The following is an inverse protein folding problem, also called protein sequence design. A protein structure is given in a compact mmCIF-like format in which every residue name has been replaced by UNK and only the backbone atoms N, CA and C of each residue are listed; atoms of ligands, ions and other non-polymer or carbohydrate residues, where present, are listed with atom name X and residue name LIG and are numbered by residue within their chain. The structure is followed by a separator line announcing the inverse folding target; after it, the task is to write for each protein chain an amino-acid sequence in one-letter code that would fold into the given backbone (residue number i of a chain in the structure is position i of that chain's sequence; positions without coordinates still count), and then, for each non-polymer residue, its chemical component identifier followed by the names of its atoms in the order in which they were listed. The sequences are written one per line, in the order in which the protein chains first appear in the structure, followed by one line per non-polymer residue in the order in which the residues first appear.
data_IF_911908679612
#
_entry.id   IF_911908679612
#
_cell.length_a   1.000
_cell.length_b   1.000
_cell.length_c   1.000
_cell.angle_alpha   90.00
_cell.angle_beta   90.00
_cell.angle_gamma   90.00
#
_symmetry.space_group_name_H-M   'P 1'
#
loop_
_entity.id
_entity.type
_entity.pdbx_description
1 polymer ?
#
# COMPACT_ATOMS: atom_id res chain seq x y z
N UNK A 1 6.66 -44.96 50.92
CA UNK A 1 6.39 -43.18 50.03
C UNK A 1 7.22 -42.97 49.18
N UNK A 2 7.66 -43.90 48.18
CA UNK A 2 6.39 -43.99 47.01
C UNK A 2 6.46 -42.78 46.13
N UNK A 3 6.31 -42.19 45.38
CA UNK A 3 6.30 -43.15 43.96
C UNK A 3 6.70 -42.53 42.20
N UNK A 4 7.57 -43.58 41.84
CA UNK A 4 7.32 -43.62 39.80
C UNK A 4 7.77 -42.20 39.06
N UNK A 5 8.72 -42.25 38.49
CA UNK A 5 8.82 -41.81 37.41
C UNK A 5 8.18 -42.41 36.28
N UNK A 6 7.28 -41.69 35.40
CA UNK A 6 6.31 -42.55 34.58
C UNK A 6 7.03 -41.91 32.80
N UNK A 7 7.95 -42.60 31.87
CA UNK A 7 8.28 -42.52 30.34
C UNK A 7 6.23 -42.97 29.84
N UNK A 8 6.50 -41.64 28.56
CA UNK A 8 5.92 -42.37 28.00
C UNK A 8 5.99 -42.04 26.35
N UNK A 9 5.81 -42.87 25.38
CA UNK A 9 6.53 -42.75 24.13
C UNK A 9 5.23 -42.07 23.11
N UNK A 10 5.15 -41.21 22.25
CA UNK A 10 4.86 -41.17 20.86
C UNK A 10 3.73 -42.08 20.68
N UNK A 11 2.88 -41.00 19.87
CA UNK A 11 1.98 -41.32 18.29
C UNK A 11 1.27 -40.06 17.43
N UNK A 12 2.12 -39.76 16.66
CA UNK A 12 1.63 -38.75 15.86
C UNK A 12 -0.01 -39.05 15.06
N UNK A 13 -0.52 -37.97 14.77
CA UNK A 13 -1.35 -37.66 13.19
C UNK A 13 -1.31 -36.59 12.77
N UNK A 14 0.19 -35.69 12.30
CA UNK A 14 -0.09 -34.46 11.32
C UNK A 14 -0.42 -35.00 9.70
N UNK A 15 -1.64 -34.69 8.88
CA UNK A 15 -1.81 -34.96 7.50
C UNK A 15 -1.13 -34.49 6.99
N UNK A 16 -0.10 -34.95 6.40
CA UNK A 16 0.75 -34.17 5.17
C UNK A 16 -0.09 -33.89 4.78
N UNK A 17 -0.27 -33.08 3.43
CA UNK A 17 -1.05 -33.15 2.55
C UNK A 17 0.46 -32.93 1.54
N UNK A 18 1.08 -33.78 0.06
CA UNK A 18 2.23 -33.73 -0.70
C UNK A 18 1.37 -32.56 -1.99
N UNK A 19 1.82 -31.67 -2.40
CA UNK A 19 1.84 -30.37 -3.00
C UNK A 19 3.09 -30.61 -3.86
N UNK A 20 3.52 -31.89 -4.49
CA UNK A 20 4.16 -32.79 -5.58
C UNK A 20 3.36 -31.74 -6.44
N UNK A 21 3.44 -30.65 -7.22
CA UNK A 21 3.48 -29.94 -8.85
C UNK A 21 4.63 -31.00 -9.67
N UNK A 22 3.96 -32.14 -10.18
CA UNK A 22 5.06 -32.82 -11.20
C UNK A 22 4.55 -31.91 -12.40
N UNK A 23 5.60 -30.91 -13.20
CA UNK A 23 5.54 -30.64 -14.19
C UNK A 23 6.18 -31.98 -14.95
N UNK A 24 5.68 -32.65 -16.26
CA UNK A 24 5.88 -33.03 -17.23
C UNK A 24 6.08 -32.71 -18.45
N UNK A 25 7.06 -32.65 -18.92
CA UNK A 25 7.74 -32.02 -20.07
C UNK A 25 7.77 -33.29 -20.97
N UNK A 26 6.79 -33.31 -22.30
CA UNK A 26 7.06 -34.26 -22.99
C UNK A 26 7.60 -33.26 -24.63
N UNK A 27 9.12 -33.46 -24.49
CA UNK A 27 9.90 -32.56 -25.70
C UNK A 27 9.56 -34.03 -26.57
N UNK A 28 8.94 -34.11 -27.67
CA UNK A 28 8.53 -34.82 -28.75
C UNK A 28 10.37 -34.46 -29.96
N UNK A 29 10.42 -34.98 -30.00
CA UNK A 29 11.87 -35.27 -30.98
C UNK A 29 11.60 -36.24 -31.54
N UNK A 30 10.91 -35.87 -33.21
CA UNK A 30 11.14 -36.89 -34.53
C UNK A 30 12.44 -36.89 -35.38
N UNK A 31 13.22 -37.96 -35.55
CA UNK A 31 14.46 -37.64 -36.51
C UNK A 31 13.77 -37.74 -37.89
N UNK A 32 14.08 -36.95 -38.71
CA UNK A 32 14.32 -37.25 -39.78
C UNK A 32 15.23 -36.17 -41.25
N UNK A 33 16.27 -36.46 -41.89
CA UNK A 33 17.05 -35.78 -42.54
C UNK A 33 16.86 -35.73 -43.46
N UNK A 34 17.55 -35.00 -44.67
CA UNK A 34 17.61 -33.16 -45.63
C UNK A 34 16.36 -33.72 -47.08
N UNK A 35 16.43 -32.50 -47.10
CA UNK A 35 16.57 -32.45 -48.94
C UNK A 35 16.93 -30.67 -48.87
N UNK A 36 17.07 -30.03 -49.73
CA UNK A 36 17.64 -28.50 -50.03
C UNK A 36 16.80 -27.63 -50.41
N UNK A 37 17.32 -26.01 -50.64
CA UNK A 37 16.88 -25.15 -49.63
C UNK A 37 16.23 -23.96 -50.81
N UNK A 38 14.95 -23.27 -49.77
CA UNK A 38 15.37 -22.06 -50.13
C UNK A 38 13.97 -21.11 -48.81
N UNK A 39 14.02 -19.82 -48.97
CA UNK A 39 12.99 -18.98 -48.63
C UNK A 39 12.66 -19.13 -47.04
N UNK A 40 12.99 -18.42 -46.42
CA UNK A 40 12.93 -17.78 -44.99
C UNK A 40 11.63 -17.17 -44.70
N UNK A 41 10.59 -17.95 -43.84
CA UNK A 41 9.43 -16.69 -43.16
C UNK A 41 10.29 -16.67 -41.61
N UNK A 42 9.91 -15.73 -40.94
CA UNK A 42 9.56 -15.49 -39.66
C UNK A 42 9.18 -15.72 -38.69
N UNK A 43 9.57 -15.85 -37.34
CA UNK A 43 8.84 -17.01 -36.27
C UNK A 43 7.95 -16.00 -35.87
N UNK A 44 6.47 -16.74 -36.26
CA UNK A 44 5.53 -16.42 -34.93
C UNK A 44 6.14 -16.84 -33.34
N UNK A 45 5.27 -15.77 -33.05
CA UNK A 45 5.06 -16.09 -31.62
C UNK A 45 4.39 -17.14 -31.28
N UNK A 46 4.61 -17.83 -30.26
CA UNK A 46 3.38 -19.10 -29.83
C UNK A 46 2.29 -18.57 -28.82
N UNK A 47 1.34 -18.50 -28.96
CA UNK A 47 0.08 -17.94 -27.82
C UNK A 47 0.27 -19.44 -27.28
N UNK A 48 -0.18 -19.13 -26.28
CA UNK A 48 0.01 -19.97 -24.84
C UNK A 48 -1.72 -19.79 -24.71
N UNK A 49 -2.57 -21.20 -24.69
CA UNK A 49 -3.97 -21.07 -24.07
C UNK A 49 -4.72 -21.79 -22.82
N UNK A 50 -4.73 -21.45 -21.59
CA UNK A 50 -4.45 -21.98 -20.56
C UNK A 50 -6.20 -22.65 -20.58
N UNK A 51 -6.48 -23.77 -20.26
CA UNK A 51 -8.04 -24.42 -20.11
C UNK A 51 -7.86 -25.04 -18.85
N UNK A 52 -8.53 -24.64 -17.58
CA UNK A 52 -8.50 -25.06 -16.31
C UNK A 52 -10.16 -26.21 -16.26
N UNK A 53 -9.97 -27.25 -15.95
CA UNK A 53 -11.10 -28.29 -15.74
C UNK A 53 -10.91 -28.08 -14.19
N UNK A 54 -12.44 -27.38 -13.31
CA UNK A 54 -12.09 -27.81 -12.19
C UNK A 54 -13.45 -28.91 -11.79
N UNK A 55 -13.23 -29.66 -11.22
CA UNK A 55 -14.20 -30.94 -10.70
C UNK A 55 -15.08 -30.62 -9.83
N UNK A 56 -16.03 -30.77 -9.62
CA UNK A 56 -17.08 -30.65 -8.53
C UNK A 56 -17.05 -31.71 -8.31
N UNK A 57 -17.82 -32.05 -6.65
CA UNK A 57 -18.48 -32.36 -6.11
C UNK A 57 -18.70 -32.19 -4.53
N UNK A 58 -20.36 -32.29 -4.55
CA UNK A 58 -20.89 -31.48 -3.19
C UNK A 58 -21.40 -32.55 -1.90
N UNK A 59 -21.51 -32.66 -1.33
CA UNK A 59 -22.52 -32.90 -0.75
C UNK A 59 -22.41 -32.61 0.97
N UNK A 60 -23.57 -31.29 1.29
CA UNK A 60 -24.14 -31.16 3.00
C UNK A 60 -25.11 -31.29 4.22
N UNK A 61 -25.24 -31.61 4.69
CA UNK A 61 -24.67 -30.37 5.64
C UNK A 61 -25.68 -30.74 7.41
N UNK A 62 -25.60 -29.75 8.48
CA UNK A 62 -26.29 -29.73 10.20
C UNK A 62 -26.47 -28.59 10.58
N UNK A 63 -26.88 -28.23 11.11
CA UNK A 63 -27.39 -27.14 11.64
C UNK A 63 -26.71 -26.56 12.58
N UNK A 64 -26.37 -25.24 12.78
CA UNK A 64 -26.66 -24.84 14.33
C UNK A 64 -26.70 -22.69 13.80
N UNK A 65 -27.49 -22.70 14.80
CA UNK A 65 -27.85 -21.50 14.89
C UNK A 65 -27.17 -19.88 15.09
N UNK A 66 -26.94 -18.47 15.20
CA UNK A 66 -26.46 -17.68 15.55
C UNK A 66 -27.47 -17.14 16.16
N UNK A 67 -27.38 -16.08 17.21
CA UNK A 67 -28.02 -15.59 18.12
C UNK A 67 -27.81 -13.85 17.49
N UNK A 68 -29.17 -12.77 17.63
CA UNK A 68 -29.63 -11.55 17.45
C UNK A 68 -28.17 -10.65 17.16
N UNK A 69 -27.84 -9.85 16.49
CA UNK A 69 -27.51 -8.27 17.18
C UNK A 69 -27.03 -7.66 15.83
N UNK A 70 -28.21 -6.47 15.66
CA UNK A 70 -27.79 -5.42 14.39
C UNK A 70 -27.19 -5.61 13.14
N UNK A 71 -28.59 -5.67 12.41
CA UNK A 71 -28.41 -5.38 10.96
C UNK A 71 -28.81 -3.76 10.96
N UNK A 72 -27.24 -3.09 10.43
CA UNK A 72 -27.56 -2.17 9.89
C UNK A 72 -27.78 -1.91 8.25
N UNK A 73 -28.87 -1.53 8.16
CA UNK A 73 -29.23 -1.57 6.77
C UNK A 73 -28.62 -0.83 5.89
N UNK A 74 -28.11 -1.82 4.73
CA UNK A 74 -27.06 -1.37 3.72
C UNK A 74 -28.25 -1.66 2.69
N UNK A 75 -29.10 -0.13 2.08
CA UNK A 75 -29.88 -0.08 1.03
C UNK A 75 -28.67 0.67 -0.14
N UNK A 76 -28.21 -0.53 -0.73
CA UNK A 76 -27.39 -0.15 -2.39
C UNK A 76 -28.75 0.66 -3.31
N UNK A 77 -28.49 1.72 -3.65
CA UNK A 77 -29.12 2.29 -4.85
C UNK A 77 -28.51 3.09 -5.45
N UNK A 78 -27.96 2.54 -6.30
CA UNK A 78 -27.75 3.66 -8.14
C UNK A 78 -28.46 3.47 -8.73
N UNK A 79 -28.91 4.69 -9.25
CA UNK A 79 -29.48 4.55 -10.92
C UNK A 79 -30.87 5.70 -10.81
N UNK A 80 -30.18 6.66 -11.28
CA UNK A 80 -31.04 8.48 -11.30
C UNK A 80 -31.37 8.05 -13.34
N UNK A 81 -32.75 7.98 -13.50
CA UNK A 81 -32.95 8.27 -15.50
C UNK A 81 -32.43 9.65 -15.71
N UNK A 82 -32.04 9.96 -17.19
CA UNK A 82 -31.69 11.35 -17.38
C UNK A 82 -32.68 11.48 -18.01
N UNK A 83 -33.79 12.56 -17.34
CA UNK A 83 -34.74 13.72 -17.47
C UNK A 83 -35.25 14.45 -16.49
N UNK A 84 -34.63 15.14 -15.96
CA UNK A 84 -34.60 16.09 -15.27
C UNK A 84 -34.46 17.60 -15.67
N UNK A 85 -34.77 18.78 -15.95
CA UNK A 85 -34.02 19.60 -16.48
C UNK A 85 -33.20 20.24 -15.37
N UNK A 86 -31.78 20.44 -16.18
CA UNK A 86 -30.83 21.05 -15.57
C UNK A 86 -31.03 22.05 -14.89
N UNK A 87 -30.67 22.16 -13.40
CA UNK A 87 -31.11 23.71 -12.78
C UNK A 87 -30.11 24.63 -13.54
N UNK A 88 -30.07 25.57 -13.54
CA UNK A 88 -29.37 26.71 -13.74
C UNK A 88 -27.67 26.81 -13.74
N UNK A 89 -27.10 26.79 -14.27
CA UNK A 89 -25.70 26.77 -14.17
C UNK A 89 -25.16 27.69 -12.70
N UNK A 90 -26.02 28.91 -12.07
CA UNK A 90 -25.15 29.29 -11.23
C UNK A 90 -25.54 29.32 -9.93
N UNK A 91 -26.35 28.62 -9.30
CA UNK A 91 -27.08 28.29 -7.88
C UNK A 91 -26.21 26.78 -7.93
N UNK A 92 -26.07 26.21 -8.79
CA UNK A 92 -24.69 25.13 -8.19
C UNK A 92 -23.47 25.61 -7.29
N UNK A 93 -23.38 26.21 -8.20
CA UNK A 93 -21.97 27.32 -7.93
C UNK A 93 -21.61 27.91 -7.01
N UNK A 94 -23.25 28.64 -6.67
CA UNK A 94 -23.79 29.07 -5.55
C UNK A 94 -23.26 27.87 -4.28
N UNK A 95 -24.16 26.78 -4.36
CA UNK A 95 -24.06 25.85 -3.37
C UNK A 95 -22.79 25.28 -3.23
N UNK A 96 -21.89 24.99 -4.12
CA UNK A 96 -20.48 24.12 -4.16
C UNK A 96 -20.10 25.32 -3.12
N UNK A 97 -19.89 26.52 -3.55
CA UNK A 97 -19.18 27.50 -2.92
C UNK A 97 -19.45 27.40 -1.11
N UNK A 98 -20.65 27.58 -1.04
CA UNK A 98 -21.74 27.29 0.23
C UNK A 98 -20.70 25.52 0.65
N UNK A 99 -20.68 25.33 0.43
CA UNK A 99 -20.29 24.05 0.88
C UNK A 99 -18.71 23.73 1.54
N UNK A 100 -17.72 24.86 0.33
CA UNK A 100 -16.40 24.90 0.63
C UNK A 100 -16.47 25.79 2.06
N UNK A 101 -17.12 26.64 1.99
CA UNK A 101 -16.95 27.55 3.15
C UNK A 101 -17.66 26.32 4.43
N UNK A 102 -18.78 25.83 4.32
CA UNK A 102 -19.29 24.90 5.50
C UNK A 102 -17.80 23.92 5.89
N UNK A 103 -17.26 23.27 4.72
CA UNK A 103 -15.92 22.36 4.96
C UNK A 103 -15.14 23.55 5.95
N UNK A 104 -14.51 24.06 5.49
CA UNK A 104 -13.20 24.96 6.06
C UNK A 104 -13.59 25.30 7.67
N UNK A 105 -14.84 25.61 7.68
CA UNK A 105 -14.83 26.09 9.37
C UNK A 105 -14.75 24.92 9.70
N UNK A 106 -15.87 23.79 9.35
CA UNK A 106 -15.92 21.93 10.17
C UNK A 106 -14.65 21.90 10.03
N UNK A 107 -13.15 22.11 9.34
CA UNK A 107 -12.15 21.50 9.29
C UNK A 107 -11.34 22.00 10.79
N UNK A 108 -11.32 23.54 10.51
CA UNK A 108 -10.98 24.43 12.03
C UNK A 108 -11.34 24.04 12.97
N UNK A 109 -12.29 23.54 13.64
CA UNK A 109 -13.37 23.24 14.30
C UNK A 109 -12.21 21.62 15.10
N UNK A 110 -11.64 20.91 14.27
CA UNK A 110 -10.84 20.04 14.25
C UNK A 110 -9.39 20.37 14.34
N UNK A 111 -9.28 21.59 14.40
CA UNK A 111 -7.44 21.87 15.17
C UNK A 111 -6.37 22.06 13.47
N UNK A 112 -7.21 22.21 12.74
CA UNK A 112 -6.54 22.26 11.62
C UNK A 112 -6.15 23.89 11.30
N UNK A 113 -4.95 24.04 10.71
CA UNK A 113 -4.67 25.54 10.32
C UNK A 113 -5.27 26.10 9.23
N UNK A 114 -5.84 27.54 9.60
CA UNK A 114 -6.57 28.35 8.42
C UNK A 114 -5.98 27.93 6.63
N UNK A 115 -4.57 27.95 6.86
CA UNK A 115 -4.34 27.69 5.26
C UNK A 115 -4.24 26.01 4.93
N UNK A 116 -4.16 25.44 5.82
CA UNK A 116 -4.96 23.75 5.60
C UNK A 116 -6.03 23.68 5.32
N UNK A 117 -6.96 24.36 6.33
CA UNK A 117 -8.36 24.39 6.00
C UNK A 117 -8.62 24.69 4.56
N UNK A 118 -8.24 26.10 3.89
CA UNK A 118 -8.47 26.75 2.72
C UNK A 118 -8.05 25.46 1.46
N UNK A 119 -6.59 25.35 1.71
CA UNK A 119 -6.25 24.01 0.75
C UNK A 119 -7.10 22.72 0.88
N UNK A 120 -7.71 22.23 1.55
CA UNK A 120 -8.56 20.91 1.94
C UNK A 120 -9.84 21.13 1.38
N UNK A 121 -10.26 22.46 1.72
CA UNK A 121 -11.43 22.50 1.38
C UNK A 121 -11.51 22.96 -0.23
N UNK A 122 -10.65 23.30 -1.22
CA UNK A 122 -10.48 23.92 -2.53
C UNK A 122 -9.90 22.66 -3.05
N UNK A 123 -9.67 21.45 -2.80
CA UNK A 123 -8.80 20.20 -3.44
C UNK A 123 -9.69 18.81 -3.18
N UNK A 124 -10.62 19.44 -2.52
CA UNK A 124 -11.15 17.69 -1.97
C UNK A 124 -13.03 17.51 -3.10
N UNK A 125 -12.55 17.93 -4.37
CA UNK A 125 -14.17 18.33 -4.85
C UNK A 125 -14.84 17.05 -4.92
N UNK A 126 -14.43 15.39 -4.72
CA UNK A 126 -15.32 14.57 -4.11
C UNK A 126 -16.27 14.40 -3.42
N UNK A 127 -15.06 14.92 -2.14
CA UNK A 127 -15.82 14.45 -0.73
C UNK A 127 -16.81 16.13 -0.97
N UNK A 128 -17.07 17.03 -1.82
CA UNK A 128 -17.59 18.21 -1.60
C UNK A 128 -18.98 17.76 -1.91
N UNK A 129 -18.62 17.03 -3.05
CA UNK A 129 -19.86 16.63 -4.02
C UNK A 129 -20.77 15.75 -3.37
N UNK A 130 -19.86 14.38 -3.14
CA UNK A 130 -21.33 13.74 -1.71
C UNK A 130 -21.43 14.16 -0.70
N UNK A 131 -21.39 15.52 -0.17
CA UNK A 131 -21.71 16.39 1.30
C UNK A 131 -23.18 16.94 0.37
N UNK A 132 -22.56 17.76 -0.91
CA UNK A 132 -23.90 18.33 -1.76
C UNK A 132 -25.01 17.46 -2.06
N UNK A 133 -24.25 16.93 -2.62
CA UNK A 133 -26.10 15.63 -3.10
C UNK A 133 -26.43 15.27 -2.42
N UNK A 134 -25.83 14.34 -1.11
CA UNK A 134 -26.50 14.59 0.12
C UNK A 134 -27.40 15.36 0.77
N UNK A 135 -27.13 16.75 0.80
CA UNK A 135 -28.32 17.68 1.18
C UNK A 135 -29.26 17.94 0.43
N UNK A 136 -28.93 17.85 -0.73
CA UNK A 136 -29.56 18.19 -1.85
C UNK A 136 -31.04 16.69 -1.78
N UNK A 137 -30.43 15.52 -1.59
CA UNK A 137 -31.27 14.05 -1.26
C UNK A 137 -32.02 14.59 -0.39
N UNK A 138 -31.51 15.04 0.93
CA UNK A 138 -32.43 15.28 2.11
C UNK A 138 -33.47 16.01 2.09
N UNK A 139 -33.24 17.63 1.36
CA UNK A 139 -34.59 18.22 0.79
C UNK A 139 -35.36 17.73 0.04
N UNK A 140 -35.02 16.93 -1.17
CA UNK A 140 -36.16 16.68 -2.01
C UNK A 140 -37.11 15.39 -1.04
N UNK A 141 -36.33 14.47 -0.33
CA UNK A 141 -36.91 13.56 0.25
C UNK A 141 -38.15 13.92 1.89
N UNK A 142 -37.63 15.33 2.22
CA UNK A 142 -38.07 16.54 3.66
C UNK A 142 -37.58 15.56 4.97
N UNK A 143 -36.20 14.57 4.75
CA UNK A 143 -35.60 13.87 5.88
C UNK A 143 -35.10 14.62 7.13
N UNK A 144 -34.76 16.32 6.94
CA UNK A 144 -34.07 17.40 7.85
C UNK A 144 -34.92 17.05 8.75
N UNK A 145 -36.34 17.42 9.15
CA UNK A 145 -36.70 17.05 10.66
C UNK A 145 -36.79 16.06 11.34
N UNK A 146 -36.26 14.67 11.14
CA UNK A 146 -35.97 13.70 12.08
C UNK A 146 -34.65 14.16 12.33
N UNK A 147 -33.25 15.01 11.86
CA UNK A 147 -32.47 15.12 11.76
C UNK A 147 -32.26 16.58 13.05
N UNK A 148 -32.79 16.99 12.56
CA UNK A 148 -33.75 18.49 13.75
C UNK A 148 -33.90 18.19 15.08
N UNK A 149 -34.94 17.39 15.01
CA UNK A 149 -34.79 16.82 16.50
C UNK A 149 -34.53 16.07 16.83
N UNK A 150 -33.75 15.02 16.67
CA UNK A 150 -32.44 14.61 17.30
C UNK A 150 -31.33 15.50 17.65
N UNK A 151 -31.22 16.87 16.55
CA UNK A 151 -29.87 18.03 17.56
C UNK A 151 -30.40 19.18 18.15
N UNK A 152 -31.94 19.09 18.22
CA UNK A 152 -32.54 20.00 19.28
C UNK A 152 -32.54 20.95 18.55
N UNK A 153 -32.69 21.53 17.25
CA UNK A 153 -32.14 23.23 16.97
C UNK A 153 -33.11 22.93 15.69
N UNK A 154 -33.93 23.69 14.47
CA UNK A 154 -33.69 23.88 13.40
C UNK A 154 -32.29 24.31 12.40
N UNK A 155 -32.05 23.71 11.76
CA UNK A 155 -31.17 24.04 10.60
C UNK A 155 -31.32 24.38 9.53
N UNK A 156 -30.89 25.76 9.71
CA UNK A 156 -31.44 26.91 9.11
C UNK A 156 -29.83 27.17 7.76
N UNK A 157 -30.39 26.75 6.49
CA UNK A 157 -30.01 26.90 5.01
C UNK A 157 -28.52 26.28 4.94
N UNK A 158 -28.25 26.31 3.55
CA UNK A 158 -27.80 24.77 3.12
C UNK A 158 -25.95 24.88 3.93
N UNK A 159 -25.80 25.89 4.13
CA UNK A 159 -23.95 25.40 4.59
C UNK A 159 -24.38 25.02 6.07
N UNK A 160 -25.01 25.06 7.02
CA UNK A 160 -25.12 24.30 7.69
C UNK A 160 -25.64 23.11 7.84
N UNK A 161 -26.69 22.75 7.21
CA UNK A 161 -27.01 21.42 6.70
C UNK A 161 -25.21 20.57 6.35
N UNK A 162 -25.09 21.18 5.40
CA UNK A 162 -23.90 20.60 4.68
C UNK A 162 -22.74 19.73 5.54
N UNK A 163 -22.47 20.85 7.11
CA UNK A 163 -22.02 21.23 8.25
C UNK A 163 -22.56 19.70 9.12
N UNK A 164 -23.28 19.89 9.20
CA UNK A 164 -24.27 18.42 9.95
C UNK A 164 -23.98 17.10 9.01
N UNK A 165 -23.90 17.26 7.83
CA UNK A 165 -23.46 15.99 7.37
C UNK A 165 -22.42 15.57 7.47
N UNK A 166 -21.37 16.43 7.20
CA UNK A 166 -19.88 16.59 7.46
C UNK A 166 -19.53 15.85 9.28
N UNK A 167 -20.74 16.33 10.21
CA UNK A 167 -20.62 15.66 11.79
C UNK A 167 -21.00 14.30 11.81
N UNK A 168 -22.79 14.00 11.12
CA UNK A 168 -23.05 13.04 10.93
C UNK A 168 -22.11 11.68 10.36
N UNK A 169 -21.24 12.03 9.32
CA UNK A 169 -20.13 10.85 9.05
C UNK A 169 -18.85 10.43 9.72
N UNK A 170 -19.01 11.56 10.82
CA UNK A 170 -18.14 10.84 12.09
C UNK A 170 -16.41 10.74 11.34
N UNK A 171 -16.25 11.38 10.14
CA UNK A 171 -14.29 11.15 9.59
C UNK A 171 -13.55 11.96 10.06
N UNK A 172 -14.98 12.94 10.90
CA UNK A 172 -13.43 13.78 11.27
C UNK A 172 -12.84 15.00 10.40
N UNK A 173 -13.44 15.35 9.37
CA UNK A 173 -12.82 15.78 8.30
C UNK A 173 -11.27 15.29 7.61
N UNK A 174 -11.32 13.44 8.16
CA UNK A 174 -9.92 12.95 7.48
C UNK A 174 -10.45 12.35 5.83
N UNK A 175 -11.63 12.01 5.74
CA UNK A 175 -12.10 11.40 4.14
C UNK A 175 -11.16 12.97 3.17
N UNK A 176 -11.73 14.23 3.33
CA UNK A 176 -11.96 15.54 2.70
C UNK A 176 -9.96 15.70 2.78
N UNK A 177 -8.97 15.71 3.58
CA UNK A 177 -7.71 15.64 3.88
C UNK A 177 -7.48 14.45 2.87
N UNK A 178 -7.53 13.31 2.80
CA UNK A 178 -6.76 12.24 2.42
C UNK A 178 -7.26 12.39 0.83
N UNK A 179 -8.09 12.75 0.11
CA UNK A 179 -8.53 13.29 -1.05
C UNK A 179 -7.71 14.30 -1.41
N UNK A 180 -7.94 15.61 -0.69
CA UNK A 180 -7.03 16.38 -1.28
C UNK A 180 -5.32 16.63 -1.13
N UNK A 181 -4.59 16.18 0.25
CA UNK A 181 -3.40 16.29 0.17
C UNK A 181 -2.46 15.13 -0.21
N UNK A 182 -3.63 13.80 -0.15
CA UNK A 182 -2.36 12.44 -0.48
C UNK A 182 -3.33 12.65 -2.21
N UNK A 183 -4.01 12.37 -2.42
CA UNK A 183 -4.36 12.75 -4.16
C UNK A 183 -5.43 11.43 -3.98
N UNK A 184 -6.13 10.81 -2.75
CA UNK A 184 -6.87 9.10 -2.85
C UNK A 184 -8.05 9.41 -3.58
N UNK A 185 -8.12 8.11 -4.10
CA UNK A 185 -10.01 8.02 -4.60
C UNK A 185 -11.17 8.31 -3.62
N UNK A 186 -12.72 8.59 -3.70
CA UNK A 186 -13.02 9.41 -2.02
C UNK A 186 -13.41 7.29 -1.83
N UNK A 187 -13.19 6.66 -2.88
CA UNK A 187 -13.93 5.38 -1.83
C UNK A 187 -12.17 4.62 -1.36
N UNK A 188 -11.05 5.15 -1.50
CA UNK A 188 -9.97 4.18 -1.40
C UNK A 188 -9.81 5.47 0.15
N UNK A 189 -9.61 6.88 0.21
CA UNK A 189 -9.85 7.75 1.52
C UNK A 189 -10.68 7.34 2.20
N UNK A 190 -11.91 7.08 2.06
CA UNK A 190 -12.97 6.59 3.09
C UNK A 190 -12.68 4.92 3.09
N UNK A 191 -12.43 4.13 2.91
CA UNK A 191 -11.68 3.17 3.33
C UNK A 191 -10.59 3.03 4.38
N UNK A 192 -9.81 4.08 4.33
CA UNK A 192 -8.49 4.66 5.13
C UNK A 192 -9.04 4.56 6.07
N UNK A 193 -9.56 6.47 6.21
CA UNK A 193 -10.04 7.21 7.05
C UNK A 193 -11.28 6.30 8.34
N UNK A 194 -11.37 5.49 7.81
CA UNK A 194 -12.34 4.07 8.90
C UNK A 194 -11.05 3.17 9.98
N UNK A 195 -10.16 2.81 9.51
CA UNK A 195 -8.73 2.24 9.93
C UNK A 195 -7.85 3.63 10.43
N UNK A 196 -8.03 4.84 10.46
CA UNK A 196 -7.48 6.24 11.41
C UNK A 196 -8.25 6.74 12.18
N UNK A 197 -9.54 5.93 12.69
CA UNK A 197 -10.55 6.69 13.66
C UNK A 197 -9.54 6.94 15.13
N UNK A 198 -8.55 6.34 15.28
CA UNK A 198 -7.59 7.11 16.51
C UNK A 198 -6.76 8.07 16.64
N UNK A 199 -6.71 8.16 15.04
CA UNK A 199 -5.92 9.65 14.93
C UNK A 199 -7.14 10.66 14.84
N UNK A 200 -6.04 11.85 15.56
CA UNK A 200 -6.35 13.16 15.07
C UNK A 200 -5.98 14.09 13.92
N UNK A 201 -7.52 14.77 13.58
CA UNK A 201 -6.90 15.39 11.94
C UNK A 201 -5.53 16.13 12.18
N UNK A 202 -5.32 16.79 12.77
CA UNK A 202 -3.50 17.49 12.81
C UNK A 202 -2.43 16.69 13.00
N UNK A 203 -3.13 15.50 13.79
CA UNK A 203 -1.43 14.56 13.85
C UNK A 203 -1.64 14.03 12.44
N UNK A 204 -2.73 13.47 12.31
CA UNK A 204 -2.57 13.06 10.91
C UNK A 204 -2.13 13.78 9.91
N UNK A 205 -2.57 15.53 10.21
CA UNK A 205 -1.91 15.96 8.93
C UNK A 205 -0.28 16.45 8.95
N UNK A 206 0.05 16.19 10.29
CA UNK A 206 2.07 16.47 10.79
C UNK A 206 2.35 14.85 10.16
N UNK A 207 2.05 13.82 10.26
CA UNK A 207 2.38 12.65 9.85
C UNK A 207 2.78 12.87 8.30
N UNK A 208 1.67 13.47 7.49
CA UNK A 208 1.70 12.91 6.53
C UNK A 208 2.79 14.39 5.80
N UNK A 209 2.79 14.98 5.86
CA UNK A 209 3.78 16.44 6.12
C UNK A 209 5.41 16.08 6.42
N UNK A 210 5.75 15.49 7.44
CA UNK A 210 6.82 14.69 7.46
C UNK A 210 7.27 13.65 6.92
N UNK A 211 5.99 12.38 6.69
CA UNK A 211 6.84 11.83 5.74
C UNK A 211 6.88 12.08 3.75
N UNK A 212 5.78 13.08 3.67
CA UNK A 212 6.72 14.02 2.76
C UNK A 212 7.50 14.98 2.46
N UNK A 213 8.03 15.17 3.88
CA UNK A 213 9.88 16.07 4.11
C UNK A 213 10.43 15.17 3.75
N UNK A 214 11.09 14.37 4.68
CA UNK A 214 12.03 12.94 4.65
C UNK A 214 11.84 12.54 3.46
N UNK A 215 10.82 11.97 2.84
CA UNK A 215 10.64 10.56 1.67
C UNK A 215 10.88 11.25 0.60
N UNK A 216 10.08 12.12 0.05
CA UNK A 216 10.28 13.12 -1.57
C UNK A 216 10.35 14.61 -1.21
N UNK A 217 11.03 15.02 -0.36
CA UNK A 217 11.89 16.84 -0.62
C UNK A 217 12.69 16.82 -1.21
N UNK A 218 13.61 15.87 -1.87
CA UNK A 218 15.11 15.04 -2.91
C UNK A 218 14.29 15.46 -4.17
N UNK A 219 15.74 16.77 -4.81
CA UNK A 219 15.35 15.92 -6.32
C UNK A 219 15.38 14.39 -6.85
N UNK A 220 14.55 13.97 -7.14
CA UNK A 220 14.47 12.25 -7.80
C UNK A 220 15.16 12.03 -9.28
N UNK A 221 16.31 11.53 -8.93
CA UNK A 221 16.71 10.78 -10.22
C UNK A 221 15.83 10.21 -11.09
N UNK A 222 14.97 10.66 -11.45
CA UNK A 222 13.24 10.45 -12.20
C UNK A 222 14.09 9.52 -13.61
N UNK A 223 13.66 8.24 -12.98
CA UNK A 223 13.85 7.19 -14.01
C UNK A 223 15.01 5.58 -13.56
N UNK A 224 16.01 6.10 -12.37
CA UNK A 224 17.11 5.50 -11.81
C UNK A 224 16.07 4.67 -10.80
N UNK A 225 15.19 5.24 -9.80
CA UNK A 225 14.45 4.43 -9.13
C UNK A 225 13.71 3.45 -9.90
N UNK A 226 13.14 3.79 -11.09
CA UNK A 226 11.94 2.76 -12.46
C UNK A 226 13.11 1.54 -12.43
N UNK A 227 14.55 2.08 -13.15
CA UNK A 227 15.51 0.96 -13.94
C UNK A 227 15.78 -0.31 -12.58
N UNK A 228 15.98 0.53 -11.14
CA UNK A 228 16.09 -0.75 -10.17
C UNK A 228 14.74 -1.63 -9.69
N UNK A 229 13.83 -0.74 -9.76
CA UNK A 229 12.35 -1.87 -9.83
C UNK A 229 12.79 -2.64 -10.81
N UNK A 230 13.15 -2.15 -12.16
CA UNK A 230 12.39 -3.21 -13.36
C UNK A 230 13.72 -4.44 -12.78
N UNK A 231 14.93 -4.09 -12.40
CA UNK A 231 15.97 -4.83 -12.44
C UNK A 231 15.63 -5.68 -11.25
N UNK A 232 15.15 -5.27 -10.46
CA UNK A 232 14.48 -6.47 -9.55
C UNK A 232 13.42 -7.22 -9.58
N UNK A 233 12.42 -6.62 -10.57
CA UNK A 233 11.81 -7.70 -10.98
C UNK A 233 12.09 -8.50 -11.71
N UNK A 234 12.95 -8.59 -12.82
CA UNK A 234 13.51 -9.36 -13.89
C UNK A 234 14.36 -10.04 -13.18
N UNK A 235 15.01 -10.13 -12.37
CA UNK A 235 16.51 -10.80 -12.13
C UNK A 235 16.58 -11.13 -10.82
N UNK A 236 15.01 -11.03 -9.55
CA UNK A 236 15.44 -11.31 -8.11
C UNK A 236 14.61 -13.30 -8.65
N UNK A 237 15.71 -14.11 -8.18
CA UNK A 237 15.73 -15.19 -8.33
C UNK A 237 15.68 -16.07 -7.40
N UNK A 238 15.76 -15.52 -5.66
CA UNK A 238 15.89 -16.26 -4.91
C UNK A 238 14.21 -16.13 -4.18
N UNK A 239 13.78 -17.61 -3.36
CA UNK A 239 12.30 -17.74 -2.83
C UNK A 239 11.87 -15.99 -2.30
N UNK A 240 10.67 -15.49 -2.03
CA UNK A 240 10.10 -14.29 -2.60
C UNK A 240 9.57 -14.33 -0.70
N UNK A 241 10.02 -14.08 0.08
CA UNK A 241 9.33 -13.81 1.45
C UNK A 241 7.61 -12.66 1.25
N UNK A 242 7.29 -12.53 2.58
CA UNK A 242 6.15 -11.34 2.70
C UNK A 242 6.62 -10.31 2.26
N UNK A 243 7.83 -9.41 2.53
CA UNK A 243 8.16 -8.01 2.53
C UNK A 243 8.45 -8.03 1.13
N UNK A 244 9.51 -8.86 0.67
CA UNK A 244 9.60 -9.06 -1.42
C UNK A 244 8.22 -9.25 -1.27
N UNK A 245 7.38 -10.01 -1.43
CA UNK A 245 6.29 -9.71 -2.22
C UNK A 245 5.39 -8.73 -2.27
N UNK A 246 5.15 -8.37 -1.21
CA UNK A 246 4.86 -6.80 -0.90
C UNK A 246 4.99 -5.78 -1.78
N UNK A 247 6.32 -5.44 -1.67
CA UNK A 247 7.78 -4.56 -2.72
C UNK A 247 6.78 -5.06 -3.84
N UNK A 248 6.78 -6.46 -4.38
CA UNK A 248 6.73 -6.38 -5.88
C UNK A 248 4.93 -6.44 -5.98
N UNK A 249 4.24 -6.39 -5.42
CA UNK A 249 2.84 -6.05 -5.83
C UNK A 249 2.78 -4.78 -5.74
N UNK A 250 3.67 -3.56 -5.19
CA UNK A 250 3.73 -2.64 -5.05
C UNK A 250 3.98 -2.05 -6.43
N UNK A 251 5.42 -2.38 -7.07
CA UNK A 251 5.65 -2.62 -8.17
C UNK A 251 4.78 -2.59 -9.47
N UNK A 252 4.04 -3.68 -9.48
CA UNK A 252 3.24 -4.06 -10.59
C UNK A 252 1.92 -3.01 -10.49
N UNK A 253 1.65 -2.48 -9.10
CA UNK A 253 0.74 -1.98 -9.14
C UNK A 253 0.97 -0.14 -9.90
N UNK A 254 2.51 0.06 -9.84
CA UNK A 254 2.88 0.88 -10.67
C UNK A 254 2.66 0.98 -11.76
N UNK A 255 3.31 -0.20 -12.21
CA UNK A 255 3.42 -0.78 -13.60
C UNK A 255 2.46 -1.14 -14.58
N UNK A 256 1.03 -0.90 -14.16
CA UNK A 256 -0.43 -1.25 -14.53
C UNK A 256 -0.86 0.61 -14.30
N UNK A 257 -0.15 1.58 -14.20
CA UNK A 257 -0.40 2.97 -14.40
C UNK A 257 -0.11 3.65 -15.24
N UNK A 258 -0.74 4.62 -16.36
CA UNK A 258 0.05 5.28 -17.30
C UNK A 258 1.42 6.30 -16.65
N UNK A 259 2.23 5.16 -17.47
CA UNK A 259 4.04 5.85 -17.38
C UNK A 259 4.91 4.78 -16.79
N UNK A 260 4.16 3.71 -16.07
CA UNK A 260 4.73 2.32 -15.50
C UNK A 260 5.50 2.92 -14.64
N UNK A 261 6.55 2.34 -14.24
CA UNK A 261 7.49 2.09 -13.29
C UNK A 261 8.28 3.72 -13.07
N UNK A 262 8.12 4.11 -14.34
CA UNK A 262 8.48 5.44 -14.69
C UNK A 262 8.40 6.49 -13.45
N UNK A 263 7.00 6.67 -13.31
CA UNK A 263 6.20 6.93 -12.43
C UNK A 263 6.63 7.33 -11.02
N UNK A 264 8.05 6.12 -10.50
CA UNK A 264 8.25 5.91 -8.86
C UNK A 264 9.16 6.93 -8.97
N UNK A 265 9.87 7.92 -10.08
CA UNK A 265 10.56 9.43 -9.79
C UNK A 265 9.22 10.55 -9.41
N UNK A 266 8.13 10.60 -9.49
CA UNK A 266 6.90 11.44 -10.04
C UNK A 266 6.68 11.62 -8.04
N UNK A 267 6.92 12.16 -7.15
CA UNK A 267 6.25 12.68 -5.88
C UNK A 267 5.07 11.91 -5.21
N UNK A 268 4.02 13.23 -5.81
CA UNK A 268 2.85 13.04 -5.65
C UNK A 268 2.12 11.99 -6.11
N UNK A 269 1.83 11.55 -7.05
CA UNK A 269 1.67 10.16 -7.90
C UNK A 269 1.98 9.03 -6.86
N UNK A 270 3.51 9.19 -6.36
CA UNK A 270 4.26 7.92 -6.14
C UNK A 270 3.69 7.87 -4.22
N UNK A 271 3.59 9.06 -3.76
CA UNK A 271 3.20 9.24 -2.86
C UNK A 271 1.73 8.46 -2.45
N UNK A 272 0.62 8.88 -3.44
CA UNK A 272 -0.70 8.45 -3.04
C UNK A 272 0.01 6.82 -3.34
N UNK A 273 0.15 6.33 -4.47
CA UNK A 273 0.59 4.37 -4.91
C UNK A 273 0.97 3.86 -3.29
N UNK A 274 2.06 4.80 -2.65
CA UNK A 274 3.00 3.94 -1.63
C UNK A 274 1.34 4.34 -0.26
N UNK A 275 0.74 4.99 -0.02
CA UNK A 275 -0.38 4.98 0.94
C UNK A 275 -1.45 3.86 0.81
N UNK A 276 -1.81 4.19 -1.02
CA UNK A 276 -2.93 2.83 -0.88
C UNK A 276 -2.49 1.32 -0.40
N UNK A 277 -0.83 1.32 -1.00
CA UNK A 277 -0.30 0.14 -1.07
C UNK A 277 0.30 -0.47 0.52
N UNK A 278 0.78 0.69 1.67
CA UNK A 278 0.68 0.60 2.65
C UNK A 278 0.26 1.70 3.67
N UNK A 279 -0.87 1.15 3.62
CA UNK A 279 -1.80 1.70 4.57
C UNK A 279 -1.22 2.42 5.81
N UNK A 280 -0.93 1.54 6.39
CA UNK A 280 -0.01 1.04 7.68
C UNK A 280 0.72 2.54 8.01
N UNK A 281 1.43 2.89 7.15
CA UNK A 281 2.38 4.18 7.01
C UNK A 281 1.94 5.55 8.02
N UNK A 282 0.53 5.61 7.80
CA UNK A 282 -0.28 6.73 8.66
C UNK A 282 -0.94 6.23 9.88
N UNK A 283 -0.20 4.74 10.15
CA UNK A 283 -0.51 4.85 11.76
C UNK A 283 0.97 4.94 12.53
N UNK A 284 1.82 4.64 12.00
CA UNK A 284 3.57 5.10 12.51
C UNK A 284 3.51 5.97 13.24
N UNK A 285 4.14 6.00 14.64
CA UNK A 285 4.73 6.85 15.51
C UNK A 285 5.63 7.48 14.51
N UNK A 286 6.20 8.53 14.14
CA UNK A 286 7.38 9.40 13.34
C UNK A 286 8.54 9.08 14.06
N UNK A 287 8.48 9.63 15.65
CA UNK A 287 9.18 9.54 16.67
C UNK A 287 8.36 8.41 17.65
N UNK A 288 8.91 7.63 17.73
CA UNK A 288 10.30 7.63 17.96
C UNK A 288 10.68 5.79 16.95
N UNK A 289 10.30 5.89 16.08
CA UNK A 289 9.82 4.54 15.03
C UNK A 289 11.05 5.04 13.50
N UNK A 290 10.37 5.99 12.66
CA UNK A 290 10.84 6.16 11.15
C UNK A 290 11.73 7.16 11.79
N UNK A 291 12.10 7.83 12.69
CA UNK A 291 13.22 8.75 12.59
C UNK A 291 14.55 8.31 13.46
N UNK A 292 14.68 7.13 13.87
CA UNK A 292 15.97 6.46 14.33
C UNK A 292 16.44 5.47 12.83
N UNK A 293 15.71 5.39 12.07
CA UNK A 293 15.51 4.56 10.89
C UNK A 293 16.31 5.57 9.82
N UNK A 294 15.72 6.63 9.89
CA UNK A 294 16.63 7.71 9.14
C UNK A 294 17.67 7.83 9.40
N UNK A 295 17.92 8.42 10.51
CA UNK A 295 19.42 8.76 11.22
C UNK A 295 19.97 7.59 10.90
N UNK A 296 19.98 6.11 11.23
CA UNK A 296 20.85 5.40 11.06
C UNK A 296 21.19 4.89 9.59
N UNK A 297 20.38 4.96 9.02
CA UNK A 297 20.44 4.74 6.96
C UNK A 297 21.57 6.03 6.67
N UNK A 298 21.43 7.28 7.42
CA UNK A 298 22.45 8.48 6.61
C UNK A 298 24.02 8.03 7.47
N UNK A 299 23.76 7.59 8.68
CA UNK A 299 24.83 7.45 9.46
C UNK A 299 25.80 5.94 8.72
N UNK A 300 25.08 5.05 8.30
CA UNK A 300 26.10 4.16 6.88
C UNK A 300 25.91 4.43 5.40
N UNK A 301 26.14 6.16 5.80
CA UNK A 301 26.51 7.00 3.96
C UNK A 301 25.21 6.56 2.97
N UNK A 302 23.97 6.47 3.40
CA UNK A 302 22.61 6.65 2.92
C UNK A 302 22.68 8.26 2.59
N UNK A 303 22.38 8.95 1.41
CA UNK A 303 22.53 10.61 1.43
C UNK A 303 20.69 10.68 1.45
N UNK A 304 20.43 12.13 2.61
CA UNK A 304 18.91 12.40 2.88
C UNK A 304 18.49 12.23 1.25
N UNK A 305 18.70 13.20 0.46
CA UNK A 305 18.00 13.11 -0.53
C UNK A 305 17.88 12.09 -1.44
N UNK A 306 18.37 10.58 -0.90
CA UNK A 306 18.47 9.28 -1.26
C UNK A 306 16.99 8.23 -0.64
N UNK A 307 16.92 8.73 0.41
CA UNK A 307 15.92 8.23 1.34
C UNK A 307 15.13 7.71 0.42
N UNK A 308 14.43 8.31 -0.58
CA UNK A 308 12.92 8.38 -1.35
C UNK A 308 13.48 6.92 -2.34
N UNK A 309 14.89 6.27 -2.50
CA UNK A 309 14.78 4.97 -3.09
C UNK A 309 15.06 4.33 -2.31
N UNK A 310 15.18 4.05 -1.02
CA UNK A 310 14.88 3.06 -0.14
C UNK A 310 13.39 2.54 -0.06
N UNK A 311 12.90 3.87 0.12
CA UNK A 311 11.46 3.58 0.85
C UNK A 311 10.93 2.87 -0.57
N UNK A 312 10.81 3.69 -1.51
CA UNK A 312 10.05 3.33 -2.92
C UNK A 312 10.74 2.16 -3.54
N UNK A 313 12.23 1.39 -3.33
CA UNK A 313 12.24 0.14 -3.65
C UNK A 313 12.13 -1.14 -2.58
N UNK A 314 12.05 -0.92 -1.23
CA UNK A 314 11.71 -1.62 -0.57
C UNK A 314 10.72 -1.14 0.50
N UNK A 315 9.61 -0.82 0.77
CA UNK A 315 8.55 -0.71 1.15
C UNK A 315 8.68 -0.97 2.83
N UNK A 316 8.48 -2.45 2.69
CA UNK A 316 8.38 -2.50 4.11
C UNK A 316 9.63 -2.52 5.05
N UNK A 317 10.89 -2.10 4.44
CA UNK A 317 12.33 -1.23 5.48
C UNK A 317 11.53 -0.54 6.71
N UNK A 318 10.42 0.41 6.30
CA UNK A 318 9.77 1.66 7.21
C UNK A 318 9.47 0.77 8.49
N UNK A 319 8.45 -0.39 8.32
CA UNK A 319 7.72 -0.71 10.09
C UNK A 319 8.69 -2.00 10.38
N UNK A 320 10.30 -1.70 9.83
CA UNK A 320 11.32 -3.10 10.38
C UNK A 320 11.55 -1.75 11.71
N UNK A 321 12.19 -2.80 13.05
CA UNK A 321 12.51 -2.43 14.16
C UNK A 321 14.00 -2.24 13.60
N UNK A 322 14.65 -1.10 13.94
CA UNK A 322 15.90 -0.26 13.64
C UNK A 322 16.95 -1.48 14.11
N UNK A 323 16.73 -2.16 15.42
CA UNK A 323 17.74 -3.49 15.47
C UNK A 323 17.84 -4.31 14.62
N UNK A 324 16.35 -4.52 13.87
CA UNK A 324 16.41 -6.01 12.73
C UNK A 324 17.47 -5.67 11.42
N UNK A 325 17.03 -4.01 11.34
CA UNK A 325 17.93 -3.50 10.19
C UNK A 325 19.53 -3.27 10.61
N UNK A 326 19.92 -3.06 12.02
CA UNK A 326 21.37 -3.07 12.46
C UNK A 326 21.71 -4.39 12.49
N UNK A 327 21.14 -5.46 13.04
CA UNK A 327 21.80 -6.53 12.59
C UNK A 327 21.72 -7.53 10.88
N UNK A 328 20.77 -6.82 10.15
CA UNK A 328 20.90 -7.05 8.65
C UNK A 328 22.59 -6.49 7.77
N UNK A 329 22.30 -5.13 8.57
CA UNK A 329 23.46 -4.46 8.17
C UNK A 329 25.00 -4.85 8.69
N UNK A 330 25.23 -5.46 10.01
CA UNK A 330 26.36 -6.07 10.06
C UNK A 330 26.72 -7.41 9.75
N UNK A 331 25.35 -8.11 9.22
CA UNK A 331 26.68 -9.47 8.55
C UNK A 331 26.68 -9.28 6.71
N UNK A 332 26.63 -8.11 6.43
CA UNK A 332 27.93 -7.45 5.59
C UNK A 332 29.16 -6.85 5.94
N UNK A 333 28.90 -6.51 6.87
CA UNK A 333 30.25 -5.88 7.64
C UNK A 333 31.15 -6.96 8.71
N UNK A 334 30.80 -8.50 8.68
CA UNK A 334 31.14 -9.45 9.14
C UNK A 334 32.31 -10.10 8.01
N UNK A 335 31.69 -10.01 6.63
CA UNK A 335 32.43 -10.64 5.46
C UNK A 335 33.25 -9.40 4.71
N UNK A 336 33.41 -8.30 5.62
CA UNK A 336 34.39 -6.78 5.20
C UNK A 336 34.07 -5.61 4.37
N UNK A 337 32.69 -5.82 4.20
CA UNK A 337 31.80 -4.51 3.48
C UNK A 337 31.81 -3.55 4.45
N UNK A 338 32.54 -2.66 4.25
CA UNK A 338 32.28 -1.22 4.63
C UNK A 338 30.62 -0.94 5.18
N UNK A 339 30.59 -0.08 6.08
CA UNK A 339 29.01 0.45 6.27
C UNK A 339 28.65 1.37 4.80
N UNK A 340 29.66 2.88 4.39
CA UNK A 340 29.46 3.30 3.31
C UNK A 340 29.34 2.34 2.39
N UNK A 341 29.91 1.59 1.97
CA UNK A 341 29.56 0.60 0.93
C UNK A 341 28.21 -0.06 0.91
N UNK A 342 27.80 -0.62 2.12
CA UNK A 342 26.78 -0.85 2.42
C UNK A 342 25.60 0.25 2.09
N UNK A 343 25.61 1.11 2.57
CA UNK A 343 24.86 2.31 1.78
C UNK A 343 24.66 2.63 0.65
N UNK A 344 25.25 2.82 0.10
CA UNK A 344 25.24 2.92 -1.39
C UNK A 344 24.86 1.49 -2.14
N UNK A 345 25.22 0.89 -1.54
CA UNK A 345 23.94 -1.05 -2.00
C UNK A 345 22.65 -0.74 -1.57
N UNK A 346 22.62 -0.20 -0.32
CA UNK A 346 20.83 0.29 -0.48
C UNK A 346 20.64 1.01 -0.80
N UNK A 347 21.14 2.12 -1.59
CA UNK A 347 20.11 3.04 -2.62
C UNK A 347 19.68 2.47 -3.86
N UNK A 348 20.38 1.25 -3.95
CA UNK A 348 20.39 1.07 -5.30
C UNK A 348 19.46 -0.45 -5.02
N UNK A 349 19.61 -1.20 -3.96
CA UNK A 349 19.06 -2.79 -3.65
C UNK A 349 18.74 -2.76 -2.34
N UNK A 350 17.83 -2.00 -1.66
CA UNK A 350 17.27 -1.85 -0.59
C UNK A 350 16.75 -3.25 0.02
N UNK A 351 16.12 -3.83 -0.51
CA UNK A 351 15.55 -5.32 -0.95
C UNK A 351 16.53 -6.43 -0.05
N UNK A 352 17.96 -6.17 -0.42
CA UNK A 352 18.77 -6.78 0.20
C UNK A 352 18.64 -6.98 1.63
N UNK A 353 18.04 -6.34 2.46
CA UNK A 353 17.84 -6.02 3.75
C UNK A 353 16.24 -7.29 3.96
N UNK A 354 15.98 -7.91 3.52
CA UNK A 354 14.67 -8.52 3.55
C UNK A 354 15.38 -10.43 4.16
N UNK A 355 13.87 -10.98 4.74
CA UNK A 355 14.46 -12.23 5.57
C UNK A 355 15.73 -13.35 4.41
N UNK A 356 13.87 -12.69 3.43
CA UNK A 356 14.65 -14.27 2.27
C UNK A 356 16.28 -14.27 1.86
N UNK A 357 16.58 -12.88 1.22
CA UNK A 357 18.02 -12.81 0.83
C UNK A 357 18.92 -12.73 2.19
N UNK A 358 19.01 -12.62 3.60
CA UNK A 358 19.86 -12.53 4.40
C UNK A 358 20.13 -14.03 4.64
N UNK A 359 19.08 -14.94 4.93
CA UNK A 359 19.36 -16.54 4.66
C UNK A 359 20.07 -16.46 3.38
N UNK A 360 19.67 -16.33 2.24
CA UNK A 360 20.44 -17.07 1.01
C UNK A 360 21.61 -16.24 1.06
N UNK A 361 22.15 -15.16 1.73
CA UNK A 361 23.52 -14.72 1.62
C UNK A 361 24.44 -15.71 2.18
N UNK A 362 23.05 -16.05 3.91
CA UNK A 362 24.47 -16.88 4.43
C UNK A 362 24.57 -18.67 4.31
N UNK A 363 23.79 -18.93 3.37
CA UNK A 363 23.73 -20.20 2.61
C UNK A 363 24.43 -20.19 1.15
N UNK A 364 24.97 -19.17 0.91
CA UNK A 364 26.06 -18.41 0.03
C UNK A 364 27.55 -18.45 0.89
N UNK A 365 27.66 -17.80 1.75
CA UNK A 365 28.94 -17.97 2.79
C UNK A 365 29.19 -19.28 2.94
N UNK A 366 28.52 -20.00 3.69
CA UNK A 366 28.51 -21.52 4.35
C UNK A 366 29.03 -22.24 2.93
N UNK A 367 28.73 -22.08 2.24
CA UNK A 367 29.21 -22.59 0.84
C UNK A 367 30.46 -22.21 0.43
N UNK A 368 30.80 -21.07 0.50
CA UNK A 368 32.15 -20.57 0.07
C UNK A 368 33.35 -21.24 0.91
N UNK A 369 32.87 -20.81 2.28
CA UNK A 369 33.73 -21.32 3.41
C UNK A 369 34.05 -22.75 3.28
N UNK A 370 33.06 -23.29 2.95
CA UNK A 370 33.14 -25.19 2.48
C UNK A 370 34.33 -25.41 1.69
N UNK A 371 33.75 -24.82 0.47
CA UNK A 371 34.75 -24.72 -0.55
C UNK A 371 35.91 -24.58 -0.76
N UNK A 372 36.46 -23.70 0.59
CA UNK A 372 37.97 -22.90 0.66
C UNK A 372 37.95 -21.80 0.16
N UNK A 373 36.97 -21.71 -0.85
CA UNK A 373 36.86 -20.17 -2.00
C UNK A 373 37.45 -19.50 -1.19
N UNK A 374 38.82 -18.82 -1.64
CA UNK A 374 39.72 -17.64 -1.26
C UNK A 374 38.64 -16.37 -0.54
N UNK A 375 38.68 -16.35 0.46
CA UNK A 375 37.30 -14.97 0.72
C UNK A 375 37.72 -13.99 -0.14
N UNK A 376 36.99 -13.32 -1.17
CA UNK A 376 37.36 -12.76 -2.70
C UNK A 376 37.13 -11.25 -2.04
N UNK A 377 36.82 -10.62 -1.08
CA UNK A 377 36.09 -9.50 -0.06
C UNK A 377 37.40 -9.32 1.14
N UNK A 378 38.16 -10.12 1.22
CA UNK A 378 39.35 -10.35 2.57
C UNK A 378 40.26 -9.29 2.08
N UNK A 379 40.37 -8.83 0.85
CA UNK A 379 41.75 -8.42 0.39
C UNK A 379 42.09 -7.11 0.28
N UNK A 380 41.57 -6.03 1.27
CA UNK A 380 41.59 -4.66 1.82
C UNK A 380 42.06 -4.79 3.00
N UNK A 381 43.23 -4.98 3.33
CA UNK A 381 44.05 -4.69 4.53
C UNK A 381 45.27 -4.49 4.51
#
# INVERSE_FOLDING_TARGET
MDVIPLTMSSSSKFLQIPTTLTLTFKLSSSPNKPTNPSLLPNPSNPTLTLRLHQTHKHKNPIFHTPSKTHHRLHHTLFSTPPNSPAPPPDHQSEQFKAAQDALLEFLQEFGVSETEAVFVSSNSPRYLRMLVDGVLELDELGLWRERERKEGRELVGFKEKVRYLAKEKGDNGKVAFLESVVGLSLSSAMNLARHLSAETLPGLVEKVKYVKEIFFSGSNDVGLIGKNARRMMMHLSIPIDEDLQQTLSFFEKIAARRGGLDMLGFGDATFRCLIESFPRLLLLSLDPHVTPIVEYLENIGVPRERMTNIVLLYPPIIFCNIKVIKTRVLAFREVGVEDKDVGRMLVKYPWILSTSIQENFKEVLSFFDLEKVRNPIRYQK
#
